data_IF_639537552184
#
_entry.id   IF_639537552184
#
_cell.length_a   1.000
_cell.length_b   1.000
_cell.length_c   1.000
_cell.angle_alpha   90.00
_cell.angle_beta   90.00
_cell.angle_gamma   90.00
#
_symmetry.space_group_name_H-M   'P 1'
#
loop_
_entity.id
_entity.type
_entity.pdbx_description
1 polymer ?
#
# COMPACT_ATOMS: atom_id res chain seq x y z
N UNK A 1 16.27 -4.38 5.93
CA UNK A 1 17.51 -4.33 5.35
C UNK A 1 17.66 -3.33 4.43
N UNK A 2 18.55 -2.65 3.91
CA UNK A 2 18.79 -1.08 3.02
C UNK A 2 19.92 -1.96 2.59
N UNK A 3 19.42 -2.08 1.22
CA UNK A 3 20.38 -2.80 0.14
C UNK A 3 20.48 -1.54 -0.94
N UNK A 4 21.71 -1.09 -1.24
CA UNK A 4 22.02 0.08 -2.00
C UNK A 4 22.71 -0.94 -3.13
N UNK A 5 22.60 -0.27 -4.14
CA UNK A 5 22.87 -0.69 -5.42
C UNK A 5 23.40 0.38 -6.22
N UNK A 6 24.50 0.01 -7.60
CA UNK A 6 24.27 0.90 -8.80
C UNK A 6 24.34 -0.50 -9.44
N UNK A 7 23.50 0.44 -10.49
CA UNK A 7 23.43 0.03 -11.90
C UNK A 7 22.13 0.72 -12.45
N UNK A 8 21.93 -0.27 -13.63
CA UNK A 8 20.44 0.24 -14.67
C UNK A 8 19.64 -0.78 -14.51
N UNK A 9 19.83 -1.86 -14.04
CA UNK A 9 19.02 -3.01 -14.13
C UNK A 9 17.87 -2.73 -12.78
N UNK A 10 16.73 -2.78 -13.40
CA UNK A 10 15.78 -3.12 -12.77
C UNK A 10 15.50 -4.34 -11.16
N UNK A 11 15.76 -4.96 -11.64
CA UNK A 11 15.56 -6.38 -10.78
C UNK A 11 17.22 -6.06 -9.97
N UNK A 12 16.91 -6.30 -8.43
CA UNK A 12 18.44 -5.35 -7.37
C UNK A 12 19.54 -6.71 -7.59
N UNK A 13 19.32 -7.90 -7.83
CA UNK A 13 20.02 -9.27 -8.10
C UNK A 13 21.02 -8.84 -9.16
N UNK A 14 20.31 -8.43 -10.08
CA UNK A 14 21.71 -7.80 -11.69
C UNK A 14 22.42 -6.32 -11.67
N UNK A 15 21.96 -5.63 -10.20
CA UNK A 15 23.04 -4.43 -9.93
C UNK A 15 24.12 -4.80 -9.13
N UNK A 16 25.38 -3.97 -9.33
CA UNK A 16 26.32 -4.29 -8.60
C UNK A 16 26.20 -3.49 -7.00
N UNK A 17 26.10 -4.35 -6.00
CA UNK A 17 25.98 -3.75 -4.46
C UNK A 17 27.54 -3.21 -4.12
N UNK A 18 26.88 -1.82 -3.41
CA UNK A 18 27.67 -0.76 -2.84
C UNK A 18 27.67 -1.46 -1.32
N UNK A 19 26.51 -1.61 -0.83
CA UNK A 19 26.44 -2.11 0.87
C UNK A 19 25.43 -2.41 0.92
N UNK A 20 25.32 -3.22 2.11
CA UNK A 20 24.06 -3.22 2.87
C UNK A 20 23.70 -2.89 4.78
N UNK A 21 23.18 -2.80 5.41
CA UNK A 21 22.44 -2.07 6.53
C UNK A 21 21.33 -2.20 6.67
N UNK A 22 21.41 -2.54 8.28
CA UNK A 22 19.98 -3.04 9.17
C UNK A 22 19.45 -2.06 9.55
N UNK A 23 17.95 -1.21 9.53
CA UNK A 23 17.22 -0.51 10.25
C UNK A 23 17.02 -1.51 11.41
N UNK A 24 16.79 -1.04 12.64
CA UNK A 24 17.01 -2.11 13.85
C UNK A 24 15.82 -1.42 14.61
N UNK A 25 14.79 -2.24 15.14
CA UNK A 25 14.46 -1.89 16.25
C UNK A 25 13.02 -0.92 16.03
N UNK A 26 12.62 -1.51 14.71
CA UNK A 26 11.20 -0.79 14.31
C UNK A 26 10.33 -2.11 15.24
N UNK A 27 8.76 -1.25 15.38
CA UNK A 27 8.10 -2.40 16.08
C UNK A 27 7.69 -3.06 15.06
N UNK A 28 6.97 -4.71 14.66
CA UNK A 28 6.81 -5.30 14.00
C UNK A 28 5.11 -4.50 13.17
N UNK A 29 4.99 -4.52 12.33
CA UNK A 29 4.41 -3.77 11.12
C UNK A 29 3.73 -4.51 9.75
N UNK A 30 3.01 -4.78 9.36
CA UNK A 30 1.99 -5.10 8.07
C UNK A 30 3.34 -4.83 7.06
N UNK A 31 2.88 -5.34 5.73
CA UNK A 31 4.13 -5.09 4.65
C UNK A 31 2.77 -3.50 4.27
N UNK A 32 3.81 -2.57 3.52
CA UNK A 32 2.89 -0.93 3.21
C UNK A 32 2.90 -0.29 4.18
N UNK A 33 3.02 -0.66 5.85
CA UNK A 33 3.08 -0.24 7.01
C UNK A 33 3.75 0.84 7.30
N UNK A 34 4.66 0.39 7.40
CA UNK A 34 6.65 0.97 7.86
C UNK A 34 6.49 2.20 6.33
N UNK A 35 6.78 3.16 6.95
CA UNK A 35 7.19 4.07 6.01
C UNK A 35 8.71 4.58 6.08
N UNK A 36 9.17 4.02 5.26
CA UNK A 36 11.40 4.22 5.69
C UNK A 36 11.39 5.52 4.35
N UNK A 37 12.04 6.37 5.17
CA UNK A 37 12.73 7.70 3.79
C UNK A 37 13.94 6.70 3.94
N UNK A 38 14.84 7.13 2.64
CA UNK A 38 16.02 6.80 2.68
C UNK A 38 16.80 8.13 2.09
N UNK A 39 17.82 8.75 2.52
CA UNK A 39 18.53 9.99 1.99
C UNK A 39 19.89 9.35 1.42
N UNK A 40 20.06 10.20 0.05
CA UNK A 40 21.02 9.81 -0.41
C UNK A 40 22.14 10.90 -0.35
N UNK A 41 23.30 11.17 0.28
CA UNK A 41 24.22 12.25 0.01
C UNK A 41 25.79 12.22 -0.38
N UNK A 42 26.00 12.63 -1.71
CA UNK A 42 26.89 12.27 -2.82
C UNK A 42 27.84 13.34 -2.35
N UNK A 43 29.19 13.46 -1.77
CA UNK A 43 30.15 14.90 -1.68
C UNK A 43 30.96 14.74 -2.88
N UNK A 44 31.92 15.74 -2.30
CA UNK A 44 32.74 16.24 -3.84
C UNK A 44 33.80 15.23 -4.32
N UNK A 45 33.82 14.28 -3.52
CA UNK A 45 35.06 13.04 -3.54
C UNK A 45 34.39 12.10 -4.00
N UNK A 46 32.83 12.04 -4.10
CA UNK A 46 31.90 10.74 -4.64
C UNK A 46 32.12 9.98 -3.73
N UNK A 47 32.04 10.09 -2.28
CA UNK A 47 31.71 9.27 -1.42
C UNK A 47 30.26 9.88 -0.33
N UNK A 48 29.59 8.32 -1.26
CA UNK A 48 27.83 8.39 -0.73
C UNK A 48 27.92 8.06 0.77
N UNK A 49 27.00 8.72 1.09
CA UNK A 49 26.50 8.52 2.93
C UNK A 49 24.87 8.35 2.06
N UNK A 50 24.96 7.13 3.08
CA UNK A 50 23.32 6.60 2.51
C UNK A 50 22.46 6.63 4.12
N UNK A 51 21.48 7.55 4.24
CA UNK A 51 20.46 7.00 5.38
C UNK A 51 19.40 7.00 5.51
N UNK A 52 18.91 5.74 6.21
CA UNK A 52 17.61 5.42 6.46
C UNK A 52 16.51 5.64 7.40
N UNK A 53 15.65 6.43 7.53
CA UNK A 53 14.61 6.52 8.83
C UNK A 53 13.15 6.07 8.75
N UNK A 54 12.77 5.46 9.62
CA UNK A 54 11.14 5.55 9.63
C UNK A 54 10.40 6.92 10.10
N UNK A 55 9.59 6.54 9.42
CA UNK A 55 9.24 8.22 9.49
C UNK A 55 8.01 8.26 11.16
N UNK A 56 7.94 7.15 11.44
CA UNK A 56 6.74 6.52 12.36
C UNK A 56 7.82 6.58 14.01
N UNK A 57 8.62 6.44 14.24
CA UNK A 57 9.36 5.82 15.03
C UNK A 57 10.62 7.10 15.61
N UNK A 58 10.27 7.13 14.10
CA UNK A 58 12.25 8.01 13.62
C UNK A 58 13.59 7.02 14.03
N UNK A 59 13.46 6.60 13.83
CA UNK A 59 14.83 5.65 14.25
C UNK A 59 15.20 5.70 12.81
N UNK A 60 16.77 6.12 13.06
CA UNK A 60 17.59 6.20 11.67
C UNK A 60 19.23 5.19 11.90
N UNK A 61 19.13 5.01 10.39
CA UNK A 61 20.48 4.42 10.55
C UNK A 61 21.40 4.87 9.42
N UNK A 62 22.61 4.71 8.99
CA UNK A 62 23.11 5.07 8.00
C UNK A 62 24.41 4.71 7.75
N UNK A 63 25.41 4.69 6.33
CA UNK A 63 26.45 3.67 6.05
C UNK A 63 27.13 4.75 5.17
N UNK A 64 28.07 4.86 5.35
CA UNK A 64 29.05 5.72 4.39
C UNK A 64 30.08 4.60 3.44
N UNK A 65 29.37 4.70 1.53
CA UNK A 65 30.05 3.88 0.85
C UNK A 65 31.54 4.64 0.41
N UNK A 66 32.87 4.64 0.95
CA UNK A 66 34.14 4.99 0.63
C UNK A 66 34.48 3.97 -0.49
N UNK A 67 35.26 4.98 -1.33
CA UNK A 67 36.18 4.67 -2.32
C UNK A 67 36.22 3.44 -3.38
N UNK A 68 35.35 2.97 -3.71
CA UNK A 68 35.05 2.06 -4.98
C UNK A 68 33.67 2.22 -5.62
N UNK A 69 32.98 3.10 -5.12
CA UNK A 69 31.86 3.64 -6.44
C UNK A 69 32.43 4.09 -7.49
N UNK A 70 33.33 4.44 -8.24
CA UNK A 70 33.62 4.74 -9.63
C UNK A 70 34.18 3.76 -10.51
N UNK A 71 33.25 3.35 -11.26
CA UNK A 71 33.38 2.49 -12.31
C UNK A 71 34.06 2.99 -13.39
N UNK A 72 34.81 1.79 -13.86
CA UNK A 72 35.34 2.10 -15.12
C UNK A 72 34.70 2.75 -16.52
N UNK A 73 34.93 3.60 -17.08
CA UNK A 73 34.00 3.88 -18.30
C UNK A 73 33.30 2.72 -19.06
N UNK A 74 34.23 1.76 -19.24
CA UNK A 74 34.12 0.32 -19.89
C UNK A 74 33.06 -0.28 -19.50
N UNK A 75 32.75 0.09 -18.06
CA UNK A 75 31.89 -1.22 -17.17
C UNK A 75 30.73 -0.67 -17.20
N UNK A 76 30.87 0.68 -16.83
CA UNK A 76 29.49 1.72 -17.28
C UNK A 76 28.81 1.44 -18.52
N UNK A 77 29.69 1.50 -19.47
CA UNK A 77 28.89 1.20 -21.48
C UNK A 77 28.45 -0.10 -21.31
N UNK A 78 29.02 -1.22 -20.36
CA UNK A 78 28.79 -2.68 -20.43
C UNK A 78 27.39 -3.03 -19.64
N UNK A 79 27.41 -1.94 -18.44
CA UNK A 79 26.19 -2.21 -17.67
C UNK A 79 25.15 -1.81 -18.39
N UNK A 80 24.93 -0.20 -18.96
CA UNK A 80 23.67 0.67 -19.60
C UNK A 80 23.39 -1.00 -20.83
N UNK A 81 24.46 -1.31 -21.59
CA UNK A 81 24.45 -2.42 -22.66
C UNK A 81 23.17 -3.74 -22.38
N UNK A 82 24.17 -3.91 -21.08
CA UNK A 82 23.42 -5.35 -20.79
C UNK A 82 21.75 -5.12 -20.11
N UNK A 83 21.33 -3.67 -19.18
CA UNK A 83 20.21 -3.65 -19.10
C UNK A 83 19.74 -3.02 -20.29
N UNK A 84 19.53 -2.67 -21.65
CA UNK A 84 19.03 -2.34 -22.51
C UNK A 84 18.47 -3.70 -23.05
N UNK A 85 19.73 -4.77 -23.06
CA UNK A 85 19.43 -5.90 -23.56
C UNK A 85 18.14 -6.72 -22.67
N UNK A 86 18.50 -6.45 -21.81
CA UNK A 86 17.51 -7.12 -20.63
C UNK A 86 16.23 -6.44 -20.31
N UNK A 87 16.10 -4.91 -20.62
CA UNK A 87 14.56 -4.08 -20.43
C UNK A 87 13.59 -4.65 -20.38
N UNK A 88 13.32 -5.97 -21.18
CA UNK A 88 11.65 -6.14 -21.34
C UNK A 88 11.82 -7.70 -20.30
N UNK A 89 12.76 -8.73 -20.00
CA UNK A 89 12.83 -9.34 -18.87
C UNK A 89 12.73 -9.17 -17.64
N UNK A 90 13.28 -7.80 -17.35
CA UNK A 90 13.76 -6.69 -15.88
C UNK A 90 12.01 -6.33 -16.03
N UNK A 91 11.47 -5.90 -17.10
CA UNK A 91 9.91 -5.10 -16.39
C UNK A 91 8.85 -6.36 -16.35
N UNK A 92 8.88 -7.60 -17.35
CA UNK A 92 7.95 -8.35 -16.78
C UNK A 92 8.55 -9.22 -14.97
N UNK A 93 9.82 -9.05 -15.04
CA UNK A 93 10.07 -9.56 -13.49
C UNK A 93 9.29 -8.62 -12.15
N UNK A 94 9.45 -7.44 -12.46
CA UNK A 94 9.56 -6.37 -11.96
C UNK A 94 7.63 -6.37 -11.53
N UNK A 95 7.08 -6.06 -12.87
CA UNK A 95 5.38 -6.58 -12.73
C UNK A 95 4.62 -7.41 -12.02
N UNK A 96 5.50 -9.08 -12.33
CA UNK A 96 5.33 -9.88 -11.77
C UNK A 96 5.37 -10.05 -10.13
N UNK A 97 6.45 -8.97 -9.39
CA UNK A 97 6.75 -9.00 -8.28
C UNK A 97 6.00 -7.98 -7.20
N UNK A 98 5.32 -7.37 -8.58
CA UNK A 98 4.88 -5.42 -8.31
C UNK A 98 3.25 -6.60 -7.77
N UNK A 99 2.72 -7.22 -8.62
CA UNK A 99 1.79 -7.87 -8.73
C UNK A 99 0.89 -8.52 -7.33
N UNK A 100 2.35 -9.85 -7.19
CA UNK A 100 2.27 -10.77 -5.94
C UNK A 100 2.28 -9.86 -4.76
N UNK A 101 3.17 -8.38 -4.53
CA UNK A 101 3.19 -7.74 -3.43
C UNK A 101 1.83 -7.17 -3.03
N UNK A 102 1.13 -6.36 -4.12
CA UNK A 102 -0.14 -6.09 -4.14
C UNK A 102 -1.58 -6.70 -3.73
N UNK A 103 -1.42 -8.44 -3.95
CA UNK A 103 -2.08 -9.37 -3.59
C UNK A 103 -1.65 -9.73 -2.71
N UNK A 104 -0.58 -9.63 -2.43
CA UNK A 104 -0.13 -10.13 -0.44
C UNK A 104 -0.68 -8.88 0.40
N UNK A 105 -0.44 -7.82 -0.07
CA UNK A 105 -0.98 -6.80 1.03
C UNK A 105 -2.48 -6.77 0.79
N UNK A 106 -3.52 -7.06 -0.31
CA UNK A 106 -5.07 -7.06 0.12
C UNK A 106 -5.27 -8.45 0.73
N UNK A 107 -4.48 -9.63 0.54
CA UNK A 107 -4.82 -10.73 1.83
C UNK A 107 -4.73 -10.55 2.76
N UNK A 108 -3.52 -9.85 3.61
CA UNK A 108 -3.41 -9.06 4.88
C UNK A 108 -4.60 -8.20 5.46
N UNK A 109 -4.80 -7.15 4.11
CA UNK A 109 -6.21 -6.28 4.00
C UNK A 109 -7.23 -7.37 4.81
N UNK A 110 -7.97 -8.16 3.67
CA UNK A 110 -9.21 -8.38 3.87
C UNK A 110 -8.93 -9.48 5.11
N UNK A 111 -7.87 -10.21 5.27
CA UNK A 111 -7.71 -10.94 7.15
C UNK A 111 -8.07 -10.50 7.73
N UNK A 112 -7.55 -9.00 7.91
CA UNK A 112 -7.67 -8.34 9.04
C UNK A 112 -9.09 -7.63 9.35
N UNK A 113 -9.70 -7.44 8.16
CA UNK A 113 -11.22 -7.12 7.96
C UNK A 113 -12.08 -7.85 8.51
N UNK A 114 -11.94 -9.21 8.09
CA UNK A 114 -12.93 -10.00 8.68
C UNK A 114 -12.74 -10.56 9.73
N UNK A 115 -11.01 -9.76 10.37
CA UNK A 115 -10.99 -10.46 12.01
C UNK A 115 -11.75 -9.46 12.72
N UNK A 116 -11.60 -8.25 12.35
CA UNK A 116 -12.25 -7.10 12.96
C UNK A 116 -13.78 -6.80 12.78
N UNK A 117 -14.48 -7.07 11.67
CA UNK A 117 -15.87 -7.10 11.27
C UNK A 117 -16.60 -8.17 11.26
N UNK A 118 -16.01 -9.16 10.58
CA UNK A 118 -16.82 -10.84 10.34
C UNK A 118 -17.85 -11.22 10.96
N UNK A 119 -17.71 -10.64 12.52
CA UNK A 119 -19.18 -11.13 13.27
C UNK A 119 -20.49 -9.73 13.14
N UNK A 120 -20.25 -9.08 12.20
CA UNK A 120 -21.10 -8.13 12.16
C UNK A 120 -21.87 -8.32 10.86
N UNK A 121 -21.54 -9.21 9.82
CA UNK A 121 -21.63 -9.52 8.68
C UNK A 121 -21.89 -10.91 8.90
N UNK A 122 -23.04 -11.49 8.43
CA UNK A 122 -23.68 -13.08 7.95
C UNK A 122 -23.95 -13.04 6.84
N UNK A 123 -23.53 -14.41 6.03
CA UNK A 123 -24.25 -14.58 4.80
C UNK A 123 -23.20 -14.11 3.48
N UNK A 124 -23.92 -14.09 2.67
CA UNK A 124 -23.38 -14.98 1.15
C UNK A 124 -21.82 -13.68 0.69
N UNK A 125 -22.26 -12.50 1.36
CA UNK A 125 -21.29 -11.66 1.42
C UNK A 125 -19.74 -11.81 2.01
N UNK A 126 -19.96 -12.31 3.00
CA UNK A 126 -18.97 -12.84 4.15
C UNK A 126 -18.12 -13.99 3.31
N UNK A 127 -19.18 -15.22 3.01
CA UNK A 127 -18.92 -16.23 2.33
C UNK A 127 -17.80 -16.22 0.91
N UNK A 128 -18.66 -15.31 -0.05
CA UNK A 128 -17.86 -14.56 -1.20
C UNK A 128 -16.58 -13.85 -0.81
N UNK A 129 -16.57 -13.19 0.10
CA UNK A 129 -14.89 -12.70 0.95
C UNK A 129 -14.10 -13.79 1.01
N UNK A 130 -14.68 -14.69 1.81
CA UNK A 130 -13.44 -16.18 2.10
C UNK A 130 -13.26 -16.57 1.39
N UNK A 131 -14.51 -17.24 0.49
CA UNK A 131 -13.62 -17.93 -0.80
C UNK A 131 -13.07 -17.10 -1.97
N UNK A 132 -13.08 -15.99 -2.16
CA UNK A 132 -11.90 -14.77 -2.77
C UNK A 132 -10.79 -14.70 -2.51
N UNK A 133 -10.38 -14.83 -0.99
CA UNK A 133 -9.53 -14.79 -0.32
C UNK A 133 -8.71 -16.19 -0.13
N UNK A 134 -9.20 -17.49 0.04
CA UNK A 134 -8.86 -18.81 -0.27
C UNK A 134 -8.30 -18.70 -1.71
N UNK A 135 -9.22 -18.20 -3.01
CA UNK A 135 -8.37 -18.70 -4.02
C UNK A 135 -7.03 -17.23 -4.40
N UNK A 136 -7.29 -16.24 -3.79
CA UNK A 136 -6.03 -15.52 -4.07
C UNK A 136 -4.98 -15.84 -3.37
N UNK A 137 -4.93 -16.86 -2.07
CA UNK A 137 -3.69 -17.48 -1.54
C UNK A 137 -3.23 -18.33 -2.08
N UNK A 138 -4.74 -19.50 -2.91
CA UNK A 138 -4.08 -20.72 -3.62
C UNK A 138 -2.97 -19.97 -4.77
N UNK A 139 -3.70 -18.82 -5.65
CA UNK A 139 -2.97 -18.39 -6.51
C UNK A 139 -1.93 -17.29 -6.51
N UNK A 140 -0.93 -17.16 -5.43
CA UNK A 140 -0.14 -16.97 -4.78
C UNK A 140 1.13 -17.87 -4.25
N UNK A 141 0.80 -19.03 -3.75
CA UNK A 141 1.24 -20.23 -4.21
C UNK A 141 1.82 -20.71 -5.72
N UNK A 142 1.56 -19.81 -6.63
CA UNK A 142 1.42 -20.45 -8.05
C UNK A 142 2.61 -19.38 -8.93
N UNK A 143 3.02 -19.68 -10.09
CA UNK A 143 3.40 -18.74 -10.74
C UNK A 143 2.81 -17.75 -11.85
N UNK A 144 1.37 -18.07 -12.00
CA UNK A 144 0.68 -17.64 -12.88
C UNK A 144 0.22 -16.52 -12.34
N UNK A 145 0.80 -15.28 -13.48
CA UNK A 145 0.51 -13.72 -13.04
C UNK A 145 -0.93 -13.41 -13.03
N UNK A 146 -1.30 -14.08 -13.94
CA UNK A 146 -2.90 -13.83 -14.84
C UNK A 146 -3.38 -14.57 -13.51
N UNK A 147 -3.54 -15.06 -13.19
CA UNK A 147 -4.49 -16.30 -12.18
C UNK A 147 -4.74 -15.32 -11.05
N UNK A 148 -3.03 -14.68 -10.26
CA UNK A 148 -3.30 -14.17 -9.04
C UNK A 148 -3.84 -12.54 -9.73
N UNK A 149 -3.95 -11.76 -10.59
CA UNK A 149 -4.30 -10.48 -10.91
C UNK A 149 -5.90 -11.04 -10.87
N UNK A 150 -6.28 -12.05 -11.39
CA UNK A 150 -8.18 -12.58 -11.96
C UNK A 150 -8.37 -12.63 -10.23
N UNK A 151 -8.13 -13.23 -9.53
CA UNK A 151 -8.00 -13.64 -8.35
C UNK A 151 -8.14 -12.35 -6.80
N UNK A 152 -7.24 -11.58 -7.23
CA UNK A 152 -7.13 -10.04 -6.99
C UNK A 152 -8.31 -9.42 -7.39
N UNK A 153 -9.01 -9.05 -8.81
CA UNK A 153 -9.88 -8.29 -8.72
C UNK A 153 -11.15 -9.05 -8.29
N UNK A 154 -11.54 -10.45 -8.23
CA UNK A 154 -12.37 -11.01 -7.56
C UNK A 154 -12.39 -10.58 -6.47
N UNK A 155 -11.49 -10.62 -5.36
CA UNK A 155 -11.13 -10.55 -4.13
C UNK A 155 -11.57 -8.80 -3.80
N UNK A 156 -11.24 -8.15 -4.32
CA UNK A 156 -11.57 -6.60 -4.49
C UNK A 156 -13.07 -6.09 -4.46
N UNK A 157 -13.95 -6.61 -5.82
CA UNK A 157 -15.38 -7.08 -5.87
C UNK A 157 -16.11 -7.61 -4.47
N UNK A 158 -15.57 -8.51 -4.35
CA UNK A 158 -16.21 -9.20 -3.07
C UNK A 158 -15.80 -8.39 -1.72
N UNK A 159 -15.01 -7.53 -1.67
CA UNK A 159 -14.99 -6.82 -0.61
C UNK A 159 -15.49 -5.57 -1.00
N UNK A 160 -15.58 -5.07 -1.86
CA UNK A 160 -16.79 -3.79 -1.64
C UNK A 160 -17.95 -4.28 -1.17
N UNK A 161 -18.64 -5.64 -1.58
CA UNK A 161 -19.47 -5.64 -1.50
C UNK A 161 -20.19 -5.97 0.18
N UNK A 162 -19.38 -5.95 0.96
CA UNK A 162 -18.70 -6.51 2.15
C UNK A 162 -19.08 -5.32 2.99
N UNK A 163 -18.17 -4.25 2.63
CA UNK A 163 -18.06 -3.09 2.48
C UNK A 163 -19.63 -1.90 2.87
N UNK A 164 -19.83 -2.34 1.45
CA UNK A 164 -21.52 -1.66 1.37
C UNK A 164 -22.31 -2.17 2.43
N UNK A 165 -22.49 -3.74 2.98
CA UNK A 165 -23.14 -4.24 3.65
C UNK A 165 -23.22 -3.32 5.17
N UNK A 166 -21.37 -3.94 5.63
CA UNK A 166 -21.48 -2.85 6.83
C UNK A 166 -22.13 -1.64 7.22
N UNK A 167 -21.71 -0.67 5.70
CA UNK A 167 -22.07 0.81 5.78
C UNK A 167 -24.30 0.70 6.15
N UNK A 168 -24.53 -0.60 5.29
CA UNK A 168 -26.38 0.14 5.07
C UNK A 168 -26.35 -0.98 7.07
N UNK A 169 -25.92 -1.95 7.10
CA UNK A 169 -26.40 -2.18 8.87
C UNK A 169 -25.73 -1.21 9.61
N UNK A 170 -24.86 -0.47 9.90
CA UNK A 170 -24.75 0.79 10.49
C UNK A 170 -25.47 2.15 10.50
N UNK A 171 -25.88 2.22 9.30
CA UNK A 171 -27.15 3.11 9.08
C UNK A 171 -28.69 2.44 9.43
N UNK A 172 -28.88 1.61 9.54
CA UNK A 172 -30.18 0.64 10.07
C UNK A 172 -29.65 0.86 11.15
N UNK A 173 -28.99 0.35 11.94
CA UNK A 173 -28.74 0.37 13.42
C UNK A 173 -29.07 2.07 14.08
N UNK A 174 -28.25 3.04 13.21
CA UNK A 174 -28.23 4.46 13.81
C UNK A 174 -30.17 4.99 13.50
N UNK A 175 -30.56 4.80 12.52
CA UNK A 175 -31.75 4.89 12.34
C UNK A 175 -32.63 4.42 13.68
N UNK A 176 -32.74 2.94 13.72
CA UNK A 176 -32.96 2.09 14.88
C UNK A 176 -33.07 2.60 16.34
N UNK A 177 -31.82 3.47 16.70
CA UNK A 177 -31.17 4.03 17.67
C UNK A 177 -32.07 5.45 17.92
N UNK A 178 -32.05 6.21 16.67
CA UNK A 178 -33.18 7.25 16.95
C UNK A 178 -34.46 6.82 16.48
N UNK A 179 -35.12 6.36 17.61
CA UNK A 179 -36.61 6.00 17.51
C UNK A 179 -37.43 7.25 16.95
N UNK A 180 -38.66 6.72 16.20
CA UNK A 180 -39.95 8.14 16.25
C UNK A 180 -39.89 8.69 17.44
N UNK A 181 -39.41 10.01 16.14
CA UNK A 181 -39.55 11.21 17.55
C UNK A 181 -40.72 11.35 17.64
N UNK A 182 -41.29 12.27 19.19
CA UNK A 182 -42.59 12.41 19.23
C UNK A 182 -43.70 12.79 18.24
N UNK A 183 -44.26 12.48 17.39
CA UNK A 183 -45.66 13.14 16.58
C UNK A 183 -45.92 14.47 16.99
N UNK A 184 -45.46 15.60 16.41
CA UNK A 184 -45.44 17.03 17.05
C UNK A 184 -46.70 16.84 15.88
N UNK A 185 -47.88 17.30 16.87
CA UNK A 185 -48.95 18.02 16.56
C UNK A 185 -49.42 19.06 15.51
N UNK A 186 -50.75 19.43 14.80
CA UNK A 186 -50.18 20.95 13.89
C UNK A 186 -50.33 21.78 14.81
N UNK A 187 -49.38 22.36 14.86
CA UNK A 187 -49.60 24.30 15.61
C UNK A 187 -48.72 24.86 14.72
N UNK A 188 -49.53 26.15 14.29
CA UNK A 188 -50.06 27.20 13.64
C UNK A 188 -48.86 28.08 13.03
N UNK A 189 -49.12 28.76 12.16
CA UNK A 189 -48.43 29.75 11.44
C UNK A 189 -47.88 30.64 12.35
N UNK A 190 -46.27 30.55 12.27
CA UNK A 190 -45.79 32.31 12.02
C UNK A 190 -44.66 32.34 11.34
N UNK A 191 -44.93 32.95 9.84
CA UNK A 191 -44.29 33.31 9.50
C UNK A 191 -43.21 34.14 9.49
N UNK A 192 -42.29 34.18 9.86
CA UNK A 192 -40.77 35.93 10.07
C UNK A 192 -40.22 35.70 8.96
N UNK A 193 -40.62 36.44 8.36
CA UNK A 193 -39.76 37.47 7.34
C UNK A 193 -38.30 38.08 7.62
N UNK A 194 -37.28 37.58 6.89
CA UNK A 194 -36.00 37.84 7.43
C UNK A 194 -35.85 38.58 6.49
N UNK A 195 -35.43 39.75 6.59
CA UNK A 195 -34.72 41.03 6.17
C UNK A 195 -33.30 40.88 5.70
N UNK A 196 -33.32 41.50 4.88
CA UNK A 196 -31.55 41.35 4.24
C UNK A 196 -31.29 42.84 4.20
N UNK A 197 -30.07 42.61 5.26
CA UNK A 197 -29.29 43.95 5.35
C UNK A 197 -28.63 44.10 4.35
N UNK A 198 -28.38 44.66 3.39
CA UNK A 198 -27.46 45.48 3.15
C UNK A 198 -26.58 46.65 3.38
N UNK A 199 -25.01 45.86 4.30
CA UNK A 199 -24.58 46.64 4.64
C UNK A 199 -22.85 46.85 3.43
N UNK A 200 -23.19 48.31 2.81
CA UNK A 200 -22.16 48.69 1.79
C UNK A 200 -21.17 49.53 2.71
N UNK A 201 -19.57 49.55 3.11
CA UNK A 201 -19.11 50.63 4.16
C UNK A 201 -17.75 50.06 3.53
#
# INVERSE_FOLDING_TARGET
EIHVLQGEREMADFNKTLGKFQLVDLPPAPRGVPQIEVTFDIDANGIVHVSAKDRATGKEQSMTITGQSSLAKDDIERMVRDAEAHAEEDRRRKEEAEVKNAADTLVYQTEKLLRDQGDKIVGEEKDRVESGLKELKDALGGTDTAAIKAATEALVSASQGFAQRLYEQAADEQAAAQGPGPAGGPGDDEVVDAEIVDEEG
#
